data_IF_872594769295
#
_entry.id   IF_872594769295
#
_cell.length_a   1.000
_cell.length_b   1.000
_cell.length_c   1.000
_cell.angle_alpha   90.00
_cell.angle_beta   90.00
_cell.angle_gamma   90.00
#
_symmetry.space_group_name_H-M   'P 1'
#
loop_
_entity.id
_entity.type
_entity.pdbx_description
1 polymer ?
#
# COMPACT_ATOMS: atom_id res chain seq x y z
N UNK A 1 7.86 -13.97 21.14
CA UNK A 1 7.53 -14.57 19.59
C UNK A 1 6.61 -13.00 19.05
N UNK A 2 6.60 -12.83 18.03
CA UNK A 2 5.71 -11.31 17.25
C UNK A 2 4.77 -11.80 16.86
N UNK A 3 3.48 -11.29 16.60
CA UNK A 3 2.57 -11.63 15.99
C UNK A 3 2.05 -10.83 14.67
N UNK A 4 1.47 -11.01 13.87
CA UNK A 4 1.37 -9.72 12.64
C UNK A 4 0.48 -10.38 11.99
N UNK A 5 -0.03 -9.64 10.91
CA UNK A 5 -1.21 -9.87 9.58
C UNK A 5 -0.54 -9.43 8.33
N UNK A 6 -1.34 -9.77 7.27
CA UNK A 6 -0.82 -8.91 5.95
C UNK A 6 -1.66 -8.34 5.20
N UNK A 7 -1.23 -7.36 4.67
CA UNK A 7 -1.82 -6.46 3.90
C UNK A 7 -3.11 -5.67 3.82
N UNK A 8 -4.02 -5.87 5.03
CA UNK A 8 -5.00 -5.05 4.88
C UNK A 8 -5.29 -5.18 6.77
N UNK A 9 -6.07 -3.93 7.00
CA UNK A 9 -6.64 -4.04 8.58
C UNK A 9 -7.83 -3.34 8.38
N UNK A 10 -9.03 -4.44 8.85
CA UNK A 10 -10.38 -4.63 7.99
C UNK A 10 -10.94 -3.30 9.57
N UNK A 11 -10.08 -2.81 10.54
CA UNK A 11 -10.77 -1.21 11.41
C UNK A 11 -10.50 -0.25 10.92
N UNK A 12 -9.46 0.11 10.13
CA UNK A 12 -9.31 1.51 9.59
C UNK A 12 -10.11 1.79 8.23
N UNK A 13 -10.42 2.86 8.06
CA UNK A 13 -11.24 3.29 6.68
C UNK A 13 -10.85 3.33 5.48
N UNK A 14 -9.50 3.46 5.70
CA UNK A 14 -8.15 3.22 4.20
C UNK A 14 -7.40 1.53 3.65
N UNK A 15 -7.28 1.79 2.88
CA UNK A 15 -6.28 0.72 2.25
C UNK A 15 -5.12 1.04 1.86
N UNK A 16 -4.07 0.10 1.89
CA UNK A 16 -2.76 0.49 1.75
C UNK A 16 -2.53 -0.35 0.22
N UNK A 17 -3.81 -1.06 -0.13
CA UNK A 17 -3.92 -1.84 -1.34
C UNK A 17 -4.66 -1.29 -2.73
N UNK A 18 -5.11 0.07 -2.91
CA UNK A 18 -5.58 0.68 -4.06
C UNK A 18 -4.97 0.88 -5.32
N UNK A 19 -5.34 0.42 -6.04
CA UNK A 19 -5.33 0.04 -7.45
C UNK A 19 -5.87 0.42 -8.90
N UNK A 20 -5.71 0.41 -10.08
CA UNK A 20 -6.48 1.04 -10.83
C UNK A 20 -6.23 0.14 -11.88
N UNK A 21 -7.36 0.49 -13.27
CA UNK A 21 -7.45 -0.59 -14.30
C UNK A 21 -5.78 -0.27 -14.94
N UNK A 22 -5.59 -0.62 -15.91
CA UNK A 22 -4.49 -0.57 -16.84
C UNK A 22 -4.57 0.27 -17.85
N UNK A 23 -5.91 0.43 -18.39
CA UNK A 23 -5.98 1.38 -19.37
C UNK A 23 -6.02 2.69 -18.80
N UNK A 24 -6.22 2.94 -17.66
CA UNK A 24 -6.05 4.37 -16.64
C UNK A 24 -5.04 4.98 -16.51
N UNK A 25 -3.63 4.43 -16.93
CA UNK A 25 -2.00 4.50 -16.21
C UNK A 25 -1.95 5.26 -16.76
N UNK A 26 -1.26 6.55 -15.62
CA UNK A 26 -1.02 7.85 -16.01
C UNK A 26 0.24 7.93 -14.50
N UNK A 27 1.52 8.26 -15.00
CA UNK A 27 2.36 9.11 -13.86
C UNK A 27 2.03 9.50 -12.93
N UNK A 28 0.63 10.65 -12.87
CA UNK A 28 0.21 11.20 -12.02
C UNK A 28 -0.88 10.60 -11.23
N UNK A 29 -1.37 9.35 -11.70
CA UNK A 29 -2.76 8.67 -11.09
C UNK A 29 -1.30 7.53 -10.36
N UNK A 30 -0.69 7.25 -10.75
CA UNK A 30 0.32 6.26 -10.24
C UNK A 30 0.84 7.16 -8.96
N UNK A 31 1.15 7.82 -8.71
CA UNK A 31 1.76 8.73 -8.10
C UNK A 31 0.56 9.17 -7.15
N UNK A 32 -0.44 9.90 -7.05
CA UNK A 32 -1.77 10.09 -6.47
C UNK A 32 -2.14 8.37 -5.59
N UNK A 33 -1.79 7.56 -6.18
CA UNK A 33 -2.13 6.04 -5.77
C UNK A 33 -1.48 5.99 -4.87
N UNK A 34 0.07 5.77 -5.12
CA UNK A 34 1.42 5.33 -4.03
C UNK A 34 0.79 6.35 -3.05
N UNK A 35 0.97 7.54 -2.99
CA UNK A 35 0.72 8.20 -2.36
C UNK A 35 -0.47 7.92 -0.76
N UNK A 36 -1.63 7.83 -1.43
CA UNK A 36 -2.64 7.31 -0.72
C UNK A 36 -2.18 6.22 0.14
N UNK A 37 -1.47 5.36 -0.56
CA UNK A 37 -1.12 3.44 -0.32
C UNK A 37 -0.42 4.02 1.14
N UNK A 38 0.57 4.42 0.77
CA UNK A 38 1.71 4.78 1.26
C UNK A 38 0.86 6.04 3.17
N UNK A 39 0.34 6.60 2.65
CA UNK A 39 -0.33 7.15 4.02
C UNK A 39 -1.09 6.54 4.94
N UNK A 40 -1.92 5.49 4.17
CA UNK A 40 -2.41 4.31 4.84
C UNK A 40 -1.37 3.47 5.56
N UNK A 41 -0.88 2.96 4.85
CA UNK A 41 0.15 1.94 5.36
C UNK A 41 0.62 2.90 6.64
N UNK A 42 1.23 3.92 6.80
CA UNK A 42 1.67 4.45 7.62
C UNK A 42 0.39 4.30 9.03
N UNK A 43 -0.72 4.52 8.79
CA UNK A 43 -1.74 4.44 9.95
C UNK A 43 -1.91 3.08 10.32
N UNK A 44 -1.68 2.04 9.46
CA UNK A 44 -1.77 0.61 9.84
C UNK A 44 -0.40 0.27 10.67
N UNK A 45 0.54 0.77 10.65
CA UNK A 45 1.82 0.52 11.17
C UNK A 45 1.89 1.06 12.69
N UNK A 46 1.39 2.66 12.50
CA UNK A 46 0.86 3.25 14.34
C UNK A 46 -0.26 2.36 14.84
N UNK A 47 -1.43 1.87 14.34
CA UNK A 47 -2.05 1.57 14.84
C UNK A 47 -1.74 -0.46 15.34
N UNK A 48 -0.93 -0.88 14.34
CA UNK A 48 0.20 -1.98 14.75
C UNK A 48 0.75 -1.56 16.39
N UNK A 49 1.49 -1.02 15.85
CA UNK A 49 2.23 -0.34 17.14
C UNK A 49 1.13 -0.19 18.68
N UNK A 50 0.37 0.12 18.86
CA UNK A 50 -0.41 0.72 19.86
C UNK A 50 -1.87 -0.68 20.21
N UNK A 51 -1.35 -1.84 19.51
CA UNK A 51 -2.04 -3.00 19.65
C UNK A 51 -1.12 -4.32 19.96
N UNK A 52 0.10 -4.20 20.04
CA UNK A 52 1.68 -5.10 20.11
C UNK A 52 1.48 -5.47 18.73
N UNK A 53 1.18 -5.10 17.44
CA UNK A 53 1.40 -6.38 16.13
C UNK A 53 2.54 -6.00 15.63
N UNK A 54 3.89 -6.81 16.04
CA UNK A 54 4.92 -5.89 15.75
C UNK A 54 5.44 -7.05 14.61
N UNK A 55 4.28 -7.55 13.73
CA UNK A 55 4.63 -8.25 12.21
C UNK A 55 3.84 -7.63 11.31
N UNK A 56 4.42 -7.24 10.34
CA UNK A 56 3.40 -6.86 9.55
C UNK A 56 3.72 -7.37 8.00
N UNK A 57 2.75 -8.18 7.04
CA UNK A 57 3.44 -7.89 5.49
C UNK A 57 2.46 -7.33 4.73
N UNK A 58 3.35 -6.20 3.99
CA UNK A 58 3.00 -5.31 3.18
C UNK A 58 1.83 -5.94 1.64
N UNK A 59 0.98 -5.51 1.42
CA UNK A 59 0.67 -5.97 -0.09
C UNK A 59 1.50 -5.61 -1.05
N UNK A 60 1.64 -6.54 -2.52
CA UNK A 60 2.25 -6.48 -3.31
C UNK A 60 1.84 -4.91 -4.49
N UNK A 61 0.40 -4.73 -4.10
CA UNK A 61 0.06 -3.27 -4.82
C UNK A 61 -0.05 -2.16 -4.22
N UNK A 62 1.04 -1.83 -3.22
CA UNK A 62 1.39 -0.78 -2.92
C UNK A 62 2.30 0.26 -3.67
N UNK A 63 2.96 -0.48 -4.90
CA UNK A 63 2.98 0.37 -5.76
C UNK A 63 2.06 -0.54 -7.35
N UNK A 64 0.92 0.44 -7.63
CA UNK A 64 0.19 -0.23 -8.54
C UNK A 64 1.21 -0.52 -9.32
N UNK A 65 1.06 -1.81 -11.06
CA UNK A 65 2.41 -1.85 -11.84
C UNK A 65 3.34 -2.01 -11.44
N UNK A 66 3.94 -1.64 -10.14
CA UNK A 66 5.60 -1.74 -10.12
C UNK A 66 6.53 -2.51 -11.11
N UNK A 67 6.01 -3.61 -11.16
CA UNK A 67 7.29 -4.81 -12.05
C UNK A 67 6.34 -4.39 -13.77
N UNK A 68 5.25 -4.14 -14.21
CA UNK A 68 4.99 -4.19 -14.77
C UNK A 68 5.53 -2.70 -16.17
N UNK A 69 5.83 -3.07 -17.82
CA UNK A 69 6.51 -2.49 -18.67
C UNK A 69 6.20 -0.82 -18.65
N UNK A 70 4.66 -0.83 -18.78
CA UNK A 70 3.95 0.40 -18.98
C UNK A 70 4.14 1.36 -17.18
N UNK A 71 4.74 1.04 -16.32
CA UNK A 71 5.37 1.17 -15.51
C UNK A 71 6.86 2.15 -15.65
N UNK A 72 6.77 3.74 -16.23
CA UNK A 72 8.02 4.11 -16.86
C UNK A 72 8.10 4.92 -16.08
N UNK A 73 7.47 5.72 -14.31
CA UNK A 73 7.78 5.89 -13.61
C UNK A 73 8.90 5.77 -12.40
N UNK A 74 9.91 6.23 -12.13
CA UNK A 74 11.29 5.58 -11.37
C UNK A 74 10.65 6.41 -9.71
N UNK A 75 9.87 4.77 -9.59
CA UNK A 75 9.27 4.87 -7.90
C UNK A 75 10.05 3.52 -7.23
N UNK A 76 11.07 3.17 -7.99
CA UNK A 76 12.29 2.32 -7.14
C UNK A 76 13.37 3.28 -6.56
#
# INVERSE_FOLDING_TARGET
MKIGYPCVNETLPCSAARTFRLASYSPERLVETVTANLACLRQILEWNVQHGLLFFRMGSDIVPFGSHEVNDFPWQ
#
